data_IF_389306457143
#
_entry.id   IF_389306457143
#
_cell.length_a   1.000
_cell.length_b   1.000
_cell.length_c   1.000
_cell.angle_alpha   90.00
_cell.angle_beta   90.00
_cell.angle_gamma   90.00
#
_symmetry.space_group_name_H-M   'P 1'
#
loop_
_entity.id
_entity.type
_entity.pdbx_description
1 polymer ?
#
# COMPACT_ATOMS: atom_id res chain seq x y z
N UNK A 1 25.81 10.26 12.77
CA UNK A 1 26.72 11.41 12.78
C UNK A 1 26.40 12.78 11.38
N UNK A 2 26.97 11.21 10.54
CA UNK A 2 26.47 11.98 9.63
C UNK A 2 25.25 12.99 9.20
N UNK A 3 23.78 12.34 9.12
CA UNK A 3 22.78 12.68 8.93
C UNK A 3 22.29 13.92 9.72
N UNK A 4 22.79 13.30 10.74
CA UNK A 4 22.66 14.83 11.93
C UNK A 4 23.45 16.15 11.37
N UNK A 5 24.64 15.88 10.63
CA UNK A 5 25.48 17.04 10.04
C UNK A 5 24.74 17.36 8.63
N UNK A 6 23.82 16.42 8.24
CA UNK A 6 23.17 16.85 6.77
C UNK A 6 21.98 17.65 7.20
N UNK A 7 21.51 17.59 8.48
CA UNK A 7 20.08 18.18 9.14
C UNK A 7 18.60 17.14 9.28
N UNK A 8 19.46 15.76 9.22
CA UNK A 8 18.42 14.86 8.79
C UNK A 8 18.05 14.41 10.41
N UNK A 9 17.05 14.03 10.86
CA UNK A 9 16.15 13.59 12.10
C UNK A 9 16.17 12.27 11.62
N UNK A 10 16.73 11.13 12.26
CA UNK A 10 16.39 10.42 11.90
C UNK A 10 16.71 9.09 13.60
N UNK A 11 16.16 7.79 13.37
CA UNK A 11 16.14 7.11 14.47
C UNK A 11 16.55 5.36 14.06
N UNK A 12 17.71 4.93 14.07
CA UNK A 12 17.66 3.69 13.54
C UNK A 12 17.27 2.63 14.39
N UNK A 13 17.44 1.44 14.32
CA UNK A 13 17.04 -0.08 15.11
C UNK A 13 16.19 -0.94 14.67
N UNK A 14 15.98 -1.96 15.22
CA UNK A 14 15.73 -3.38 14.19
C UNK A 14 13.72 -3.55 14.83
N UNK A 15 13.29 -3.73 13.42
CA UNK A 15 11.98 -4.29 14.11
C UNK A 15 11.96 -5.48 14.78
N UNK A 16 10.78 -5.84 15.81
CA UNK A 16 10.59 -6.34 16.31
C UNK A 16 9.51 -7.62 15.73
N UNK A 17 9.89 -8.37 14.74
CA UNK A 17 9.65 -9.21 13.83
C UNK A 17 10.15 -10.46 13.25
N UNK A 18 10.12 -11.62 12.70
CA UNK A 18 10.91 -12.28 12.35
C UNK A 18 12.24 -11.15 11.58
N UNK A 19 13.39 -12.17 11.31
CA UNK A 19 14.25 -11.61 10.71
C UNK A 19 14.79 -10.44 11.06
N UNK A 20 14.47 -9.38 12.25
CA UNK A 20 14.63 -7.97 13.03
C UNK A 20 15.87 -7.30 11.71
N UNK A 21 14.44 -7.02 10.87
CA UNK A 21 14.78 -6.08 9.42
C UNK A 21 16.11 -4.87 10.27
N UNK A 22 16.52 -4.36 9.81
CA UNK A 22 17.39 -2.74 10.09
C UNK A 22 16.02 -1.75 9.45
N UNK A 23 15.57 -0.98 10.48
CA UNK A 23 14.46 0.07 10.34
C UNK A 23 15.40 1.58 10.58
N UNK A 24 15.23 2.55 10.11
CA UNK A 24 15.32 3.79 9.96
C UNK A 24 13.89 4.89 9.97
N UNK A 25 13.45 5.12 10.88
CA UNK A 25 12.22 6.11 11.41
C UNK A 25 13.19 7.58 10.61
N UNK A 26 12.72 8.07 9.82
CA UNK A 26 12.35 9.35 9.12
C UNK A 26 11.45 10.43 9.83
N UNK A 27 12.11 11.68 10.74
CA UNK A 27 11.57 12.42 11.04
C UNK A 27 11.26 13.79 9.49
N UNK A 28 10.55 13.87 8.92
CA UNK A 28 10.13 14.85 7.90
C UNK A 28 10.08 16.43 8.39
N UNK A 29 9.66 16.45 9.58
CA UNK A 29 8.84 17.70 9.93
C UNK A 29 9.93 18.84 9.79
N UNK A 30 11.41 18.68 9.64
CA UNK A 30 12.07 19.63 9.33
C UNK A 30 12.29 20.37 8.13
N UNK A 31 11.25 19.27 7.08
CA UNK A 31 11.33 19.81 5.53
C UNK A 31 9.94 20.65 5.43
N UNK A 32 8.86 20.39 6.72
CA UNK A 32 8.13 21.99 6.46
C UNK A 32 7.94 23.55 6.06
N UNK A 33 9.11 23.72 6.65
CA UNK A 33 9.75 25.34 5.88
C UNK A 33 10.28 25.02 4.56
N UNK A 34 10.66 24.16 4.26
CA UNK A 34 11.12 24.07 2.67
C UNK A 34 9.75 23.65 1.66
N UNK A 35 8.99 23.41 2.41
CA UNK A 35 8.01 23.43 1.29
C UNK A 35 7.50 23.42 -0.15
N UNK A 36 7.43 24.56 -0.27
CA UNK A 36 7.02 25.15 -1.41
C UNK A 36 8.35 25.54 -2.38
N UNK A 37 9.58 25.14 -1.88
CA UNK A 37 10.52 25.39 -2.91
C UNK A 37 10.87 23.96 -3.07
N UNK A 38 10.85 22.81 -1.95
CA UNK A 38 10.67 21.57 -3.05
C UNK A 38 9.90 20.94 -3.96
N UNK A 39 8.52 21.71 -3.57
CA UNK A 39 7.11 21.31 -4.66
C UNK A 39 7.43 22.53 -5.78
N UNK A 40 8.32 23.41 -6.05
CA UNK A 40 8.37 24.25 -7.17
C UNK A 40 8.80 23.38 -8.20
N UNK A 41 10.40 22.80 -6.95
CA UNK A 41 11.75 22.60 -8.05
C UNK A 41 11.23 21.34 -8.64
N UNK A 42 9.82 19.89 -8.13
CA UNK A 42 9.16 18.68 -8.87
C UNK A 42 8.34 19.79 -10.02
N UNK A 43 7.96 20.50 -9.12
CA UNK A 43 7.03 21.45 -11.29
C UNK A 43 8.15 21.07 -12.09
N UNK A 44 8.98 22.38 -11.62
CA UNK A 44 9.79 22.84 -12.81
C UNK A 44 10.43 21.43 -13.44
N UNK A 45 10.87 20.32 -12.81
CA UNK A 45 11.60 19.05 -13.07
C UNK A 45 10.46 18.16 -14.03
N UNK A 46 9.44 17.62 -13.21
CA UNK A 46 8.68 16.88 -13.83
C UNK A 46 7.02 17.52 -14.01
N UNK A 47 6.70 18.25 -13.62
CA UNK A 47 5.35 19.33 -14.31
C UNK A 47 4.52 18.29 -12.80
N UNK A 48 4.95 18.49 -11.92
CA UNK A 48 4.21 17.86 -10.51
C UNK A 48 3.11 18.82 -10.20
N UNK A 49 1.92 18.72 -9.72
CA UNK A 49 1.05 18.94 -9.59
C UNK A 49 1.13 19.00 -8.18
N UNK A 50 1.48 20.23 -7.51
CA UNK A 50 1.08 19.90 -6.08
C UNK A 50 0.08 20.99 -5.56
N UNK A 51 -0.15 22.02 -6.15
CA UNK A 51 -0.82 23.25 -5.69
C UNK A 51 -1.89 22.71 -5.36
N UNK A 52 -2.93 21.95 -5.32
CA UNK A 52 -4.36 21.54 -4.78
C UNK A 52 -4.19 20.71 -3.87
N UNK A 53 -2.50 20.14 -3.63
CA UNK A 53 -2.35 19.31 -2.19
C UNK A 53 -2.71 19.57 -1.33
N UNK A 54 -3.68 19.13 -0.21
CA UNK A 54 -4.15 19.31 1.23
C UNK A 54 -2.74 18.84 2.05
N UNK A 55 -2.86 18.64 3.35
CA UNK A 55 -2.13 18.68 4.41
C UNK A 55 -1.91 16.78 4.03
N UNK A 56 -2.71 15.75 3.90
CA UNK A 56 -3.16 14.22 3.30
C UNK A 56 -2.16 13.98 2.51
N UNK A 57 -1.86 15.67 0.97
CA UNK A 57 -0.44 15.09 0.26
C UNK A 57 0.49 15.41 0.92
N UNK A 58 0.55 16.94 1.23
CA UNK A 58 1.77 17.42 1.21
C UNK A 58 2.74 16.81 2.68
N UNK A 59 2.26 16.24 4.15
CA UNK A 59 2.78 15.40 5.03
C UNK A 59 3.37 13.95 4.37
N UNK A 60 3.07 13.04 3.60
CA UNK A 60 3.62 12.39 2.81
C UNK A 60 4.13 11.96 1.78
N UNK A 61 4.18 13.40 1.10
CA UNK A 61 4.96 13.56 0.14
C UNK A 61 6.52 14.06 0.81
N UNK A 62 6.64 14.72 1.52
CA UNK A 62 7.24 15.65 2.53
C UNK A 62 8.45 14.79 3.28
N UNK A 63 7.52 13.65 3.76
CA UNK A 63 8.01 12.65 3.90
C UNK A 63 8.87 11.63 2.86
N UNK A 64 8.31 11.23 1.76
CA UNK A 64 9.35 10.72 0.77
C UNK A 64 10.16 11.38 0.23
N UNK A 65 10.08 12.67 0.23
CA UNK A 65 11.20 13.67 0.16
C UNK A 65 12.41 13.38 0.73
N UNK A 66 12.03 13.31 2.17
CA UNK A 66 12.88 13.61 3.06
C UNK A 66 13.40 12.19 3.35
N UNK A 67 12.77 10.64 3.53
CA UNK A 67 13.53 9.46 3.05
C UNK A 67 14.25 9.46 1.70
N UNK A 68 14.52 10.05 0.43
CA UNK A 68 14.72 9.71 -0.47
C UNK A 68 16.16 10.43 -0.21
N UNK A 69 16.45 11.66 0.67
CA UNK A 69 17.78 12.19 1.32
C UNK A 69 18.65 11.54 2.35
N UNK A 70 17.81 10.71 3.07
CA UNK A 70 18.20 9.61 4.09
C UNK A 70 18.87 8.71 3.16
N UNK A 71 18.38 8.16 2.07
CA UNK A 71 18.49 7.11 1.68
C UNK A 71 19.96 7.48 0.58
N UNK A 72 20.22 8.95 0.10
CA UNK A 72 21.26 9.07 -0.59
C UNK A 72 22.66 9.46 0.57
N UNK A 73 22.03 10.37 1.48
CA UNK A 73 22.91 10.31 2.79
C UNK A 73 23.54 8.59 3.06
N UNK A 74 22.71 8.02 2.82
CA UNK A 74 23.32 6.34 3.72
C UNK A 74 24.33 5.69 2.20
N UNK A 75 24.04 5.89 0.99
CA UNK A 75 24.60 5.43 -0.19
C UNK A 75 25.97 6.13 -0.05
N UNK A 76 26.01 7.45 -0.05
CA UNK A 76 26.85 8.39 -0.06
C UNK A 76 27.96 7.95 0.85
N UNK A 77 27.61 7.70 2.27
CA UNK A 77 28.53 7.00 3.46
C UNK A 77 28.91 5.54 3.17
N UNK A 78 27.79 4.63 2.53
CA UNK A 78 28.32 3.55 2.81
C UNK A 78 29.19 2.69 0.79
N UNK A 79 28.39 2.79 0.43
CA UNK A 79 28.56 2.33 -1.42
C UNK A 79 30.03 2.25 -1.95
N UNK A 80 30.32 2.01 -2.64
CA UNK A 80 31.85 1.43 -3.24
C UNK A 80 31.33 1.68 -4.87
N UNK A 81 32.20 2.60 -5.70
CA UNK A 81 31.91 2.61 -7.15
C UNK A 81 31.59 0.92 -7.96
N UNK A 82 31.51 -0.14 -6.98
CA UNK A 82 31.11 -1.40 -7.59
C UNK A 82 29.92 -2.10 -7.21
N UNK A 83 29.40 -1.49 -6.14
CA UNK A 83 28.04 -1.67 -5.62
C UNK A 83 26.57 -1.24 -6.64
N UNK A 84 26.09 -1.79 -7.15
CA UNK A 84 24.70 -1.71 -7.69
C UNK A 84 23.90 -1.72 -6.46
N UNK A 85 22.65 -1.04 -6.44
CA UNK A 85 21.96 -0.15 -4.92
C UNK A 85 20.67 0.02 -6.16
N UNK A 86 19.65 -0.43 -5.58
CA UNK A 86 18.33 -0.76 -5.91
C UNK A 86 17.39 0.24 -4.42
N UNK A 87 16.89 1.49 -4.55
CA UNK A 87 15.72 1.60 -4.03
C UNK A 87 14.70 1.54 -4.13
N UNK A 88 13.58 0.68 -3.37
CA UNK A 88 12.54 0.40 -3.47
C UNK A 88 11.18 1.36 -2.29
N UNK A 89 10.36 2.25 -3.40
CA UNK A 89 9.11 2.93 -3.42
C UNK A 89 8.00 2.29 -3.04
N UNK A 90 7.12 2.19 -2.20
CA UNK A 90 5.76 1.79 -1.74
C UNK A 90 5.28 2.72 -1.96
N UNK A 91 3.93 2.74 -3.04
CA UNK A 91 2.88 3.78 -3.08
C UNK A 91 3.28 4.93 -3.44
N UNK A 92 2.22 5.56 -3.73
CA UNK A 92 2.63 7.49 -4.33
C UNK A 92 3.12 8.09 -2.95
N UNK A 93 2.81 7.89 -2.09
CA UNK A 93 3.19 8.66 -0.94
C UNK A 93 4.69 8.48 -0.70
N UNK A 94 5.82 7.53 -0.94
CA UNK A 94 7.00 7.56 -1.26
C UNK A 94 7.76 7.97 -2.60
N UNK A 95 6.42 8.33 -3.49
CA UNK A 95 7.28 8.27 -4.62
C UNK A 95 7.68 9.90 -4.83
N UNK A 96 7.84 10.88 -4.04
CA UNK A 96 8.33 12.20 -3.97
C UNK A 96 9.75 11.71 -3.39
N UNK A 97 10.07 10.81 -2.59
CA UNK A 97 12.05 10.27 -2.53
C UNK A 97 12.36 9.94 -3.99
N UNK A 98 11.18 8.72 -4.98
CA UNK A 98 11.86 8.68 -5.93
C UNK A 98 12.31 9.64 -6.69
N UNK A 99 11.24 10.39 -6.93
CA UNK A 99 11.87 11.37 -7.89
C UNK A 99 13.08 12.25 -7.31
N UNK A 100 13.14 12.78 -6.26
CA UNK A 100 14.29 13.26 -5.76
C UNK A 100 15.60 12.22 -5.99
N UNK A 101 15.58 10.99 -5.67
CA UNK A 101 17.12 9.82 -5.74
C UNK A 101 16.86 10.41 -7.50
N UNK A 102 15.75 10.38 -8.32
CA UNK A 102 16.01 10.30 -10.11
C UNK A 102 17.06 11.46 -10.38
N UNK A 103 17.18 12.60 -9.74
CA UNK A 103 17.57 13.63 -9.67
C UNK A 103 19.21 13.82 -8.98
N UNK A 104 18.92 13.68 -8.10
CA UNK A 104 20.98 13.72 -7.03
C UNK A 104 21.29 12.54 -7.08
N UNK A 105 21.13 10.93 -7.32
CA UNK A 105 21.80 9.96 -7.44
C UNK A 105 21.10 9.26 -8.55
N UNK A 106 21.23 9.80 -9.77
CA UNK A 106 20.90 8.69 -11.23
C UNK A 106 21.59 7.15 -11.35
N UNK A 107 22.46 6.88 -10.51
CA UNK A 107 23.14 5.56 -10.42
C UNK A 107 22.31 4.69 -9.76
N UNK A 108 21.30 5.32 -8.88
CA UNK A 108 20.33 4.30 -8.25
C UNK A 108 19.49 3.83 -9.21
N UNK A 109 19.33 2.48 -8.85
CA UNK A 109 18.04 1.88 -9.74
C UNK A 109 17.05 2.07 -8.54
N UNK A 110 15.86 2.90 -9.36
CA UNK A 110 14.34 3.04 -8.68
C UNK A 110 13.36 1.82 -8.90
N UNK A 111 13.14 1.45 -7.82
CA UNK A 111 11.74 0.37 -8.28
C UNK A 111 10.29 1.22 -7.86
N UNK A 112 9.47 1.27 -8.05
CA UNK A 112 7.83 2.04 -7.81
C UNK A 112 6.76 0.81 -8.09
N UNK A 113 6.48 0.79 -6.45
CA UNK A 113 5.29 -0.92 -6.14
C UNK A 113 3.97 0.05 -6.00
N UNK A 114 2.98 0.04 -6.80
CA UNK A 114 2.08 0.38 -6.73
C UNK A 114 0.71 -0.61 -6.18
N UNK A 115 0.59 -0.91 -5.02
CA UNK A 115 -0.64 -1.53 -4.30
C UNK A 115 -2.08 -1.11 -4.50
N UNK A 116 -2.14 -0.57 -5.00
CA UNK A 116 -3.69 0.29 -5.48
C UNK A 116 -3.79 1.28 -6.02
N UNK A 117 -4.31 1.73 -7.25
CA UNK A 117 -4.20 2.89 -7.46
C UNK A 117 -5.06 3.94 -6.71
N UNK A 118 -4.34 5.00 -6.62
CA UNK A 118 -5.33 6.21 -6.18
C UNK A 118 -6.86 6.95 -6.47
N UNK A 119 -6.83 6.49 -7.50
CA UNK A 119 -8.37 6.45 -8.26
C UNK A 119 -8.87 5.89 -8.50
N UNK A 120 -8.41 4.08 -8.41
CA UNK A 120 -9.14 3.03 -8.02
C UNK A 120 -9.59 3.09 -6.35
N UNK A 121 -8.76 3.23 -5.41
CA UNK A 121 -9.43 3.34 -4.33
C UNK A 121 -10.64 4.66 -4.28
N UNK A 122 -10.31 5.57 -4.86
CA UNK A 122 -11.74 7.04 -4.76
C UNK A 122 -12.83 6.14 -5.79
N UNK A 123 -12.62 5.54 -6.68
CA UNK A 123 -14.01 4.95 -7.24
C UNK A 123 -14.33 4.02 -6.64
N UNK A 124 -13.96 2.68 -6.12
CA UNK A 124 -14.30 1.43 -5.04
C UNK A 124 -15.05 2.48 -4.06
N UNK A 125 -14.07 3.48 -3.27
CA UNK A 125 -14.58 4.02 -1.94
C UNK A 125 -15.72 5.05 -2.01
N UNK A 126 -16.20 5.00 -3.20
CA UNK A 126 -17.40 5.79 -3.42
C UNK A 126 -18.46 4.93 -3.99
N UNK A 127 -18.24 3.92 -3.96
CA UNK A 127 -19.27 2.60 -4.59
C UNK A 127 -19.78 2.57 -6.06
N UNK A 128 -18.57 3.07 -6.54
CA UNK A 128 -18.69 3.29 -8.14
C UNK A 128 -18.23 2.12 -8.52
N UNK A 129 -19.06 1.74 -10.04
CA UNK A 129 -18.09 0.20 -10.31
C UNK A 129 -16.96 0.60 -11.06
N UNK A 130 -15.79 0.09 -10.22
CA UNK A 130 -14.37 0.28 -10.84
C UNK A 130 -14.19 -0.68 -12.07
N UNK A 131 -14.45 -1.68 -11.89
CA UNK A 131 -14.12 -2.90 -13.45
C UNK A 131 -15.04 -2.85 -14.44
N UNK A 132 -16.07 -2.59 -14.15
CA UNK A 132 -17.02 -2.64 -15.20
C UNK A 132 -17.04 -1.66 -15.85
N UNK A 133 -16.88 -0.42 -15.56
CA UNK A 133 -16.93 1.29 -16.05
C UNK A 133 -15.51 1.76 -16.14
N UNK A 134 -14.40 1.22 -16.04
CA UNK A 134 -13.18 1.33 -15.58
C UNK A 134 -12.62 2.09 -16.89
N UNK A 135 -12.88 1.61 -18.42
CA UNK A 135 -12.85 2.26 -20.07
C UNK A 135 -13.52 3.40 -19.80
N UNK A 136 -14.55 3.92 -19.02
CA UNK A 136 -15.90 4.91 -19.17
C UNK A 136 -14.79 6.13 -18.73
N UNK A 137 -14.21 6.03 -17.52
CA UNK A 137 -13.34 7.03 -16.96
C UNK A 137 -12.14 7.89 -17.07
N UNK A 138 -12.56 8.96 -17.50
CA UNK A 138 -11.29 9.67 -17.69
C UNK A 138 -10.62 10.47 -16.33
N UNK A 139 -8.97 10.03 -16.43
CA UNK A 139 -8.37 9.89 -14.88
C UNK A 139 -8.33 11.09 -14.30
N UNK A 140 -7.94 12.48 -15.43
CA UNK A 140 -7.77 13.77 -14.89
C UNK A 140 -9.51 14.11 -14.88
N UNK A 141 -10.47 13.87 -14.66
CA UNK A 141 -12.18 14.62 -14.22
C UNK A 141 -11.91 13.74 -12.66
N UNK A 142 -11.91 12.60 -12.64
CA UNK A 142 -11.90 11.36 -11.70
C UNK A 142 -11.34 12.65 -10.49
N UNK A 143 -9.74 12.64 -10.90
CA UNK A 143 -9.06 13.55 -10.41
C UNK A 143 -9.41 14.84 -9.50
N UNK A 144 -9.90 15.33 -10.45
CA UNK A 144 -10.83 16.31 -10.20
C UNK A 144 -11.79 16.53 -9.10
N UNK A 145 -12.58 15.29 -9.18
CA UNK A 145 -13.83 14.81 -9.12
C UNK A 145 -13.60 14.42 -7.22
N UNK A 146 -12.38 14.17 -7.31
CA UNK A 146 -12.37 13.55 -5.90
C UNK A 146 -11.44 14.48 -4.93
N UNK A 147 -10.89 15.20 -5.77
CA UNK A 147 -10.16 16.14 -4.83
C UNK A 147 -8.81 15.36 -4.90
N UNK A 148 -8.08 14.50 -5.87
CA UNK A 148 -7.10 13.79 -5.53
C UNK A 148 -5.77 14.25 -6.23
N UNK A 149 -5.96 15.27 -7.40
CA UNK A 149 -4.91 15.53 -8.15
C UNK A 149 -3.50 15.28 -8.18
N UNK A 150 -3.11 16.03 -7.09
CA UNK A 150 -1.58 15.91 -6.74
C UNK A 150 -1.18 14.93 -6.13
N UNK A 151 -1.63 13.79 -5.84
CA UNK A 151 -1.79 12.48 -5.62
C UNK A 151 -1.49 11.72 -6.94
N UNK A 152 -2.58 11.75 -7.60
CA UNK A 152 -2.48 11.38 -8.41
C UNK A 152 -1.44 11.77 -9.77
N UNK A 153 -1.40 13.19 -9.74
CA UNK A 153 -0.03 13.41 -10.42
C UNK A 153 1.14 12.61 -9.74
N UNK A 154 1.26 12.77 -8.56
CA UNK A 154 2.25 11.96 -7.82
C UNK A 154 2.69 10.44 -8.34
N UNK A 155 1.61 10.13 -8.65
CA UNK A 155 1.46 8.52 -7.95
C UNK A 155 2.01 8.09 -9.88
N UNK A 156 1.02 8.64 -10.61
CA UNK A 156 1.89 8.89 -12.48
C UNK A 156 3.04 8.87 -13.11
N UNK A 157 3.49 10.57 -12.23
CA UNK A 157 4.79 10.65 -12.50
C UNK A 157 6.02 9.75 -11.96
N UNK A 158 5.31 8.90 -10.51
CA UNK A 158 6.65 8.13 -10.04
C UNK A 158 6.60 7.02 -10.36
N UNK A 159 5.47 6.35 -11.01
CA UNK A 159 5.47 4.94 -12.21
C UNK A 159 6.65 5.21 -13.34
N UNK A 160 6.02 6.64 -14.27
CA UNK A 160 6.71 7.22 -15.29
C UNK A 160 8.39 7.35 -15.34
N UNK A 161 8.66 7.32 -14.25
CA UNK A 161 9.94 7.86 -13.75
C UNK A 161 10.91 6.82 -13.45
N UNK A 162 10.01 5.81 -12.44
CA UNK A 162 10.91 4.56 -11.98
C UNK A 162 11.49 3.68 -13.27
N UNK A 163 13.04 3.09 -12.64
CA UNK A 163 13.46 2.03 -13.41
C UNK A 163 12.67 1.18 -13.52
N UNK A 164 12.05 0.68 -13.17
CA UNK A 164 10.88 -0.75 -12.95
C UNK A 164 9.45 -0.27 -11.74
N UNK A 165 8.57 -0.36 -12.72
CA UNK A 165 7.30 -0.07 -12.19
C UNK A 165 6.32 -1.33 -11.95
N UNK A 166 6.46 -1.64 -10.54
CA UNK A 166 5.89 -2.81 -10.15
C UNK A 166 4.25 -2.70 -9.38
N UNK A 167 3.47 -3.94 -9.37
CA UNK A 167 2.52 -4.11 -8.56
C UNK A 167 1.75 -5.03 -7.89
N UNK A 168 1.01 -5.45 -7.79
CA UNK A 168 0.83 -6.89 -6.82
C UNK A 168 -0.03 -8.17 -7.05
N UNK A 169 -0.67 -7.78 -8.16
CA UNK A 169 -1.94 -8.25 -9.01
C UNK A 169 -2.26 -7.65 -10.65
N UNK A 170 -2.36 -8.99 -11.09
CA UNK A 170 -2.98 -8.44 -12.52
C UNK A 170 -4.32 -7.82 -12.36
N UNK A 171 -5.03 -7.32 -11.99
CA UNK A 171 -6.40 -6.86 -11.75
C UNK A 171 -5.55 -5.30 -11.46
N UNK A 172 -4.57 -4.94 -10.24
CA UNK A 172 -4.22 -3.93 -10.28
C UNK A 172 -3.20 -3.41 -11.65
N UNK A 173 -2.73 -4.19 -12.18
CA UNK A 173 -2.07 -3.43 -13.07
C UNK A 173 -3.04 -2.96 -14.58
N UNK A 174 -4.20 -4.07 -14.41
CA UNK A 174 -5.32 -2.97 -15.15
C UNK A 174 -5.52 -1.92 -14.91
N UNK A 175 -5.92 -1.61 -14.11
CA UNK A 175 -6.28 -0.07 -13.48
C UNK A 175 -4.82 1.01 -13.46
N UNK A 176 -3.80 0.19 -13.15
CA UNK A 176 -2.08 1.34 -13.57
C UNK A 176 -1.63 1.29 -15.20
N UNK A 177 -2.54 0.59 -15.90
CA UNK A 177 -2.43 0.75 -17.14
C UNK A 177 -3.61 2.04 -17.76
N UNK A 178 -4.90 2.06 -17.21
CA UNK A 178 -5.87 3.00 -17.51
C UNK A 178 -5.41 4.04 -17.14
N UNK A 179 -5.27 4.25 -15.26
CA UNK A 179 -5.39 5.21 -14.91
C UNK A 179 -4.19 6.09 -14.66
N UNK A 180 -3.05 5.38 -14.92
CA UNK A 180 -1.66 6.03 -14.34
C UNK A 180 -0.84 6.12 -16.29
N UNK A 181 -1.71 5.43 -17.44
CA UNK A 181 -1.40 5.57 -18.83
C UNK A 181 0.26 5.05 -18.27
N UNK A 182 0.29 3.98 -17.97
CA UNK A 182 1.34 3.17 -17.69
C UNK A 182 1.38 1.77 -17.77
N UNK A 183 2.16 0.96 -18.11
CA UNK A 183 2.11 -0.49 -18.06
C UNK A 183 2.76 -0.98 -16.78
N UNK A 184 2.46 -1.67 -16.14
CA UNK A 184 3.50 -2.04 -15.43
C UNK A 184 4.48 -3.52 -16.00
N UNK A 185 5.80 -3.35 -16.08
CA UNK A 185 7.21 -3.85 -15.97
C UNK A 185 6.84 -5.28 -14.85
N UNK A 186 6.33 -5.22 -14.51
CA UNK A 186 6.13 -7.13 -13.36
C UNK A 186 5.12 -6.65 -12.22
N UNK A 187 4.25 -7.65 -12.52
CA UNK A 187 3.71 -7.92 -11.13
C UNK A 187 4.19 -9.16 -10.34
N UNK A 188 4.54 -8.62 -8.57
CA UNK A 188 5.00 -9.25 -7.40
C UNK A 188 3.91 -9.10 -6.44
N UNK A 189 3.17 -10.33 -6.29
CA UNK A 189 2.37 -10.81 -5.34
C UNK A 189 2.87 -10.42 -4.00
N UNK A 190 1.84 -9.98 -3.40
CA UNK A 190 2.41 -9.85 -1.74
C UNK A 190 2.82 -11.42 -1.09
N UNK A 191 4.01 -11.52 -0.48
CA UNK A 191 4.12 -12.90 0.06
C UNK A 191 3.54 -12.93 1.28
N UNK A 192 3.77 -14.24 1.22
CA UNK A 192 3.47 -15.15 2.55
C UNK A 192 4.49 -15.80 3.40
N UNK A 193 4.21 -15.57 4.80
CA UNK A 193 5.05 -16.54 5.59
C UNK A 193 5.08 -17.47 6.35
N UNK A 194 5.00 -18.76 5.73
CA UNK A 194 4.93 -20.23 6.39
C UNK A 194 4.97 -20.51 7.83
N UNK A 195 5.73 -19.81 8.05
CA UNK A 195 5.72 -19.57 10.02
C UNK A 195 4.67 -19.56 10.72
N UNK A 196 3.66 -19.05 9.84
CA UNK A 196 2.38 -18.87 10.51
C UNK A 196 1.34 -19.94 10.05
N UNK A 197 1.72 -21.27 9.73
CA UNK A 197 1.12 -22.45 9.09
C UNK A 197 1.48 -23.36 10.01
N UNK A 198 0.67 -23.99 10.91
CA UNK A 198 1.16 -25.12 11.70
C UNK A 198 1.44 -26.21 10.68
N UNK A 199 2.50 -26.48 11.35
CA UNK A 199 2.99 -28.17 11.06
C UNK A 199 2.16 -29.33 10.85
N UNK A 200 2.17 -30.44 9.74
CA UNK A 200 1.12 -31.38 9.75
C UNK A 200 0.80 -31.95 11.32
N UNK A 201 1.56 -31.86 11.59
CA UNK A 201 1.06 -33.18 13.21
C UNK A 201 0.79 -32.24 14.20
N UNK A 202 0.94 -30.40 13.85
CA UNK A 202 0.26 -30.10 15.27
C UNK A 202 -1.37 -29.25 14.40
N UNK A 203 -1.50 -29.59 13.16
CA UNK A 203 -2.72 -29.29 12.61
C UNK A 203 -4.25 -29.42 13.17
N UNK A 204 -4.16 -30.61 13.28
CA UNK A 204 -5.53 -31.27 14.17
C UNK A 204 -6.10 -30.56 15.26
N UNK A 205 -4.93 -30.47 16.21
CA UNK A 205 -4.66 -29.80 17.53
C UNK A 205 -4.96 -28.40 17.78
N UNK A 206 -4.37 -27.94 16.40
CA UNK A 206 -4.67 -26.72 16.78
C UNK A 206 -6.19 -25.51 16.24
N UNK A 207 -6.56 -26.60 14.62
CA UNK A 207 -7.23 -26.48 14.43
C UNK A 207 -8.55 -26.89 15.04
N UNK A 208 -8.83 -27.81 15.63
CA UNK A 208 -9.72 -28.11 17.13
C UNK A 208 -10.00 -26.84 18.19
N UNK A 209 -8.88 -26.81 18.52
CA UNK A 209 -8.69 -25.66 19.63
C UNK A 209 -9.40 -24.12 19.01
N UNK A 210 -9.24 -23.95 17.61
CA UNK A 210 -9.59 -22.83 17.09
C UNK A 210 -10.53 -22.86 16.74
N UNK A 211 -11.43 -23.61 16.10
CA UNK A 211 -12.83 -24.22 16.60
C UNK A 211 -13.35 -24.57 17.39
N UNK A 212 -13.62 -24.80 18.93
CA UNK A 212 -13.89 -24.23 20.21
C UNK A 212 -14.00 -22.55 20.55
N UNK A 213 -12.72 -22.51 20.31
CA UNK A 213 -12.61 -20.97 20.70
C UNK A 213 -13.20 -20.18 19.95
N UNK A 214 -13.90 -20.75 18.62
CA UNK A 214 -14.91 -19.96 17.65
C UNK A 214 -16.70 -20.20 18.42
N UNK A 215 -16.74 -21.50 18.44
CA UNK A 215 -18.45 -21.97 18.86
C UNK A 215 -18.28 -21.22 20.55
N UNK A 216 -17.63 -20.83 21.81
CA UNK A 216 -17.29 -20.30 22.43
C UNK A 216 -17.97 -18.96 22.30
N UNK A 217 -17.55 -18.15 21.72
CA UNK A 217 -17.76 -16.92 21.10
C UNK A 217 -18.86 -16.82 20.49
N UNK A 218 -19.34 -17.29 19.60
CA UNK A 218 -20.67 -18.44 19.26
C UNK A 218 -21.99 -17.99 20.30
N UNK A 219 -21.77 -18.72 20.95
CA UNK A 219 -22.39 -19.28 21.83
C UNK A 219 -23.02 -17.83 22.95
N UNK A 220 -21.46 -17.62 23.30
CA UNK A 220 -21.61 -16.35 23.96
C UNK A 220 -22.40 -14.92 23.47
N UNK A 221 -22.43 -14.84 21.83
CA UNK A 221 -23.27 -13.82 21.51
C UNK A 221 -24.56 -14.05 20.95
N UNK A 222 -24.95 -15.32 20.84
CA UNK A 222 -26.31 -16.08 20.73
C UNK A 222 -27.01 -16.01 21.92
N UNK A 223 -26.16 -16.50 23.50
CA UNK A 223 -26.98 -16.98 24.94
C UNK A 223 -27.66 -18.03 24.27
N UNK A 224 -27.02 -19.03 23.51
CA UNK A 224 -27.38 -20.02 23.26
C UNK A 224 -26.29 -21.22 22.71
N UNK A 225 -26.56 -22.25 23.33
CA UNK A 225 -25.71 -23.53 22.78
C UNK A 225 -25.43 -23.47 20.97
N UNK A 226 -24.08 -23.84 20.86
CA UNK A 226 -23.91 -23.99 19.27
C UNK A 226 -24.05 -25.31 19.36
N UNK A 227 -24.10 -26.14 18.18
CA UNK A 227 -23.59 -27.76 17.95
C UNK A 227 -22.16 -27.60 17.56
N UNK A 228 -21.72 -28.62 18.16
CA UNK A 228 -20.09 -29.16 17.86
C UNK A 228 -19.51 -29.00 16.27
N UNK A 229 -20.84 -29.62 16.08
CA UNK A 229 -20.42 -29.93 14.09
C UNK A 229 -20.63 -28.80 13.40
N UNK A 230 -21.57 -27.65 13.64
CA UNK A 230 -21.86 -26.53 13.19
C UNK A 230 -20.54 -26.06 12.20
N UNK A 231 -21.05 -25.65 10.98
CA UNK A 231 -20.62 -25.63 9.54
C UNK A 231 -20.20 -23.34 10.34
N UNK A 232 -18.97 -23.38 10.50
CA UNK A 232 -17.96 -22.20 10.51
C UNK A 232 -17.84 -21.25 9.25
N UNK A 233 -18.26 -20.38 9.12
CA UNK A 233 -17.77 -19.92 7.82
C UNK A 233 -17.49 -18.14 8.27
N UNK A 234 -16.42 -17.49 7.97
CA UNK A 234 -16.38 -16.64 8.22
C UNK A 234 -15.32 -15.57 7.25
N UNK A 235 -15.22 -14.21 7.49
CA UNK A 235 -14.40 -13.45 6.37
C UNK A 235 -13.91 -12.68 7.45
N UNK A 236 -12.28 -12.37 7.05
CA UNK A 236 -11.74 -11.46 7.69
C UNK A 236 -10.82 -10.28 6.74
N UNK A 237 -10.68 -9.19 7.13
CA UNK A 237 -10.38 -7.59 6.97
C UNK A 237 -10.35 -6.69 7.68
N UNK A 238 -10.02 -5.61 7.35
CA UNK A 238 -10.45 -4.39 7.83
C UNK A 238 -11.71 -3.82 7.66
N UNK A 239 -12.98 -3.19 8.60
CA UNK A 239 -14.00 -2.88 8.57
C UNK A 239 -14.14 -1.91 7.55
N UNK A 240 -14.51 -2.45 6.25
CA UNK A 240 -14.57 -1.72 5.14
C UNK A 240 -15.58 -2.70 4.49
N UNK A 241 -17.07 -2.01 4.40
CA UNK A 241 -18.19 -2.76 4.13
C UNK A 241 -17.91 -3.45 2.81
N UNK A 242 -18.13 -2.72 2.23
CA UNK A 242 -17.98 -2.74 0.47
C UNK A 242 -16.69 -3.15 0.20
N UNK A 243 -15.52 -2.48 0.38
CA UNK A 243 -14.45 -2.90 -0.40
C UNK A 243 -13.80 -4.22 -0.31
N UNK A 244 -14.45 -4.66 1.52
CA UNK A 244 -13.92 -6.74 1.49
C UNK A 244 -14.95 -7.36 1.51
N UNK A 245 -16.01 -6.77 0.80
CA UNK A 245 -17.78 -8.03 0.88
C UNK A 245 -18.09 -8.23 1.76
N UNK A 246 -18.18 -7.73 2.73
CA UNK A 246 -18.83 -8.07 3.93
C UNK A 246 -20.19 -8.06 3.72
N UNK A 247 -20.47 -7.05 2.35
CA UNK A 247 -22.28 -7.24 2.25
C UNK A 247 -22.51 -8.00 1.19
N UNK A 248 -21.42 -8.60 0.69
CA UNK A 248 -21.94 -9.67 -0.35
C UNK A 248 -21.50 -11.41 0.66
N UNK A 249 -21.06 -10.82 1.51
CA UNK A 249 -20.71 -12.09 2.58
C UNK A 249 -22.22 -12.56 3.60
N UNK A 250 -22.49 -11.13 3.69
CA UNK A 250 -24.00 -10.88 4.73
C UNK A 250 -24.94 -11.81 3.36
N UNK A 251 -24.93 -11.03 2.57
CA UNK A 251 -26.12 -11.51 1.59
C UNK A 251 -26.32 -13.01 1.06
N UNK A 252 -25.05 -13.67 0.88
CA UNK A 252 -24.67 -15.30 0.85
C UNK A 252 -25.06 -15.84 1.83
N UNK A 253 -24.83 -15.68 2.98
CA UNK A 253 -25.36 -16.08 4.19
C UNK A 253 -26.62 -15.98 4.44
N UNK A 254 -27.35 -14.71 4.00
CA UNK A 254 -28.78 -14.85 3.90
C UNK A 254 -29.43 -16.41 2.88
N UNK A 255 -29.04 -16.10 1.57
CA UNK A 255 -29.38 -16.93 0.64
C UNK A 255 -29.36 -18.24 0.95
N UNK A 256 -27.97 -18.54 1.42
CA UNK A 256 -27.93 -19.99 1.95
C UNK A 256 -28.47 -20.36 3.00
N UNK A 257 -28.64 -19.63 4.23
CA UNK A 257 -29.77 -19.68 5.05
C UNK A 257 -31.28 -19.71 5.00
N UNK A 258 -31.70 -19.34 3.76
CA UNK A 258 -32.86 -19.56 3.07
C UNK A 258 -33.16 -20.80 1.88
N UNK A 259 -31.95 -21.61 1.86
CA UNK A 259 -31.61 -22.95 1.03
C UNK A 259 -31.63 -24.01 2.06
N UNK A 260 -33.54 -24.30 1.91
CA UNK A 260 -33.63 -26.13 2.41
C UNK A 260 -33.29 -26.92 2.08
N UNK A 261 -32.19 -27.18 1.50
CA UNK A 261 -31.46 -28.10 0.83
C UNK A 261 -29.92 -28.41 1.29
N UNK A 262 -29.84 -27.48 2.01
CA UNK A 262 -28.62 -27.85 3.07
C UNK A 262 -29.10 -28.11 4.52
N UNK A 263 -29.31 -29.49 4.62
CA UNK A 263 -29.42 -30.31 5.69
C UNK A 263 -28.59 -29.48 7.36
N UNK A 264 -29.79 -29.46 8.43
CA UNK A 264 -29.07 -28.84 9.55
C UNK A 264 -27.61 -29.09 10.25
#
# INVERSE_FOLDING_TARGET
QRAAQEGLRIKVGRWNVAGKPIVILVDFSTFITQKDEIFASFWEKYKLDSISGQWDYIEPALFGYAAGKVIESFVRFNSSIRQRIIAQFHEWMTGAGLLYLKSAMPQVGCVFTTHATVLGRCVAGNNLPLYSEMKNYVPEELARRFNVISKQSLEKTAAHQADCFTTVSEITATECAHFLDKEVDLVTPNGFENVFTPSEAEWEGKRKAGREKFLQVAQAILGRPVAEDALILGISGRYEFKNKGIDVFIDAMGQLNRNNGLGK
#
